data_IF_387109593644
#
_entry.id   IF_387109593644
#
_cell.length_a   1.000
_cell.length_b   1.000
_cell.length_c   1.000
_cell.angle_alpha   90.00
_cell.angle_beta   90.00
_cell.angle_gamma   90.00
#
_symmetry.space_group_name_H-M   'P 1'
#
loop_
_entity.id
_entity.type
_entity.pdbx_description
1 polymer ?
#
# COMPACT_ATOMS: atom_id res chain seq x y z
N UNK A 1 5.75 38.18 -14.67
CA UNK A 1 5.37 36.14 -14.08
C UNK A 1 7.03 35.95 -13.63
N UNK A 2 7.32 35.14 -12.52
CA UNK A 2 9.30 34.70 -12.52
C UNK A 2 9.44 33.79 -13.41
N UNK A 3 10.53 34.45 -13.82
CA UNK A 3 11.49 33.39 -14.58
C UNK A 3 12.28 32.33 -13.55
N UNK A 4 12.23 31.18 -14.32
CA UNK A 4 12.96 30.04 -13.62
C UNK A 4 13.87 29.01 -14.61
N UNK A 5 15.17 28.67 -14.03
CA UNK A 5 16.38 27.90 -14.84
C UNK A 5 16.30 26.85 -14.29
N UNK A 6 15.38 25.90 -15.44
CA UNK A 6 15.55 24.74 -14.76
C UNK A 6 16.74 23.35 -15.89
N UNK A 7 17.48 22.41 -15.00
CA UNK A 7 18.40 21.60 -15.87
C UNK A 7 17.45 20.37 -15.53
N UNK A 8 17.82 19.86 -17.12
CA UNK A 8 17.21 18.18 -16.82
C UNK A 8 18.55 17.42 -17.56
N UNK A 9 18.68 15.68 -17.03
CA UNK A 9 19.31 15.07 -17.83
C UNK A 9 18.53 14.09 -18.19
N UNK A 10 18.87 13.14 -18.49
CA UNK A 10 18.66 11.70 -18.89
C UNK A 10 19.29 10.62 -18.29
N UNK A 11 18.98 9.14 -17.95
CA UNK A 11 20.17 8.23 -17.70
C UNK A 11 20.92 7.83 -18.76
N UNK A 12 21.56 7.55 -18.75
CA UNK A 12 22.55 6.91 -20.10
C UNK A 12 23.45 5.47 -19.50
N UNK A 13 22.62 4.57 -19.80
CA UNK A 13 23.53 3.22 -19.36
C UNK A 13 24.64 3.28 -20.20
N UNK A 14 25.58 2.26 -19.44
CA UNK A 14 26.96 2.45 -20.18
C UNK A 14 27.24 0.71 -19.72
N UNK A 15 27.19 -0.18 -20.50
CA UNK A 15 27.27 -1.38 -20.55
C UNK A 15 28.67 -2.07 -20.97
N UNK A 16 29.40 -3.39 -20.61
CA UNK A 16 30.41 -4.01 -20.89
C UNK A 16 30.32 -5.15 -21.15
N UNK A 17 31.02 -5.70 -22.23
CA UNK A 17 31.30 -7.27 -22.78
C UNK A 17 32.00 -7.99 -22.50
N UNK A 18 32.03 -9.04 -21.35
CA UNK A 18 33.27 -9.67 -20.86
C UNK A 18 32.90 -11.25 -20.74
N UNK A 19 33.79 -12.46 -21.09
CA UNK A 19 33.48 -13.32 -20.36
C UNK A 19 34.35 -14.04 -19.29
N UNK A 20 33.24 -14.85 -18.10
CA UNK A 20 34.52 -14.81 -17.18
C UNK A 20 33.97 -16.77 -17.10
N UNK A 21 35.27 -17.09 -17.16
CA UNK A 21 35.75 -18.66 -16.57
C UNK A 21 34.96 -19.10 -15.50
N UNK A 22 34.25 -19.91 -14.87
CA UNK A 22 33.73 -19.95 -13.69
C UNK A 22 32.65 -21.55 -13.80
N UNK A 23 32.67 -22.10 -12.08
CA UNK A 23 31.96 -23.23 -12.36
C UNK A 23 30.16 -23.20 -12.43
N UNK A 24 29.48 -22.37 -11.89
CA UNK A 24 28.36 -21.52 -12.16
C UNK A 24 28.13 -20.00 -12.48
N UNK A 25 26.61 -20.24 -13.38
CA UNK A 25 26.30 -18.66 -13.34
C UNK A 25 26.35 -17.98 -12.24
N UNK A 26 26.23 -17.72 -11.31
CA UNK A 26 26.31 -17.02 -10.07
C UNK A 26 27.55 -16.78 -9.85
N UNK A 27 28.43 -17.37 -9.76
CA UNK A 27 30.08 -17.55 -9.36
C UNK A 27 30.35 -16.66 -11.07
N UNK A 28 30.34 -16.73 -12.09
CA UNK A 28 30.03 -15.85 -13.24
C UNK A 28 30.00 -14.26 -12.60
N UNK A 29 28.61 -14.18 -12.64
CA UNK A 29 27.53 -12.94 -12.28
C UNK A 29 28.68 -12.10 -10.84
N UNK A 30 29.04 -12.85 -10.26
CA UNK A 30 29.91 -12.16 -8.97
C UNK A 30 30.69 -11.67 -8.93
N UNK A 31 31.79 -12.38 -10.12
CA UNK A 31 33.40 -12.47 -10.87
C UNK A 31 33.07 -11.15 -11.70
N UNK A 32 31.95 -10.52 -12.55
CA UNK A 32 31.45 -9.56 -13.35
C UNK A 32 30.95 -8.23 -12.41
N UNK A 33 30.81 -8.68 -11.31
CA UNK A 33 30.63 -7.42 -10.61
C UNK A 33 31.83 -7.01 -9.76
N UNK A 34 32.52 -7.75 -9.74
CA UNK A 34 33.95 -7.17 -8.59
C UNK A 34 34.97 -7.23 -10.06
N UNK A 35 34.66 -7.18 -10.91
CA UNK A 35 35.58 -7.03 -11.52
C UNK A 35 35.45 -5.71 -11.95
N UNK A 36 36.59 -4.34 -11.57
CA UNK A 36 36.51 -3.18 -11.79
C UNK A 36 36.56 -2.39 -13.27
N UNK A 37 36.99 -3.29 -14.39
CA UNK A 37 38.00 -2.71 -15.79
C UNK A 37 36.67 -2.23 -16.09
N UNK A 38 36.56 -1.07 -16.83
CA UNK A 38 35.63 -0.35 -17.45
C UNK A 38 36.19 0.43 -18.87
N UNK A 39 37.49 -0.16 -18.94
CA UNK A 39 37.99 0.53 -20.05
C UNK A 39 37.52 0.17 -21.44
N UNK A 40 36.81 -0.98 -21.66
CA UNK A 40 35.91 -1.73 -22.65
C UNK A 40 34.34 -1.12 -22.78
N UNK A 41 34.04 0.02 -22.14
CA UNK A 41 32.26 0.19 -22.12
C UNK A 41 31.95 0.75 -23.08
N UNK A 42 30.57 0.98 -23.46
CA UNK A 42 30.21 1.08 -24.97
C UNK A 42 28.73 1.91 -24.10
N UNK A 43 28.31 3.00 -24.49
CA UNK A 43 26.81 3.83 -24.04
C UNK A 43 25.98 3.33 -24.96
N UNK A 44 25.19 2.53 -24.17
CA UNK A 44 23.96 2.88 -24.81
C UNK A 44 22.99 3.59 -25.15
N UNK A 45 22.88 4.59 -26.30
CA UNK A 45 22.26 5.32 -26.36
C UNK A 45 20.46 5.51 -26.68
N UNK A 46 20.39 4.39 -27.11
CA UNK A 46 19.07 3.84 -27.65
C UNK A 46 17.90 3.72 -26.71
N UNK A 47 18.56 2.66 -25.44
CA UNK A 47 17.86 3.08 -24.25
C UNK A 47 17.99 3.70 -23.47
N UNK A 48 18.54 5.01 -23.87
CA UNK A 48 18.30 6.36 -22.78
C UNK A 48 17.24 6.83 -22.86
N UNK A 49 15.94 7.16 -22.59
CA UNK A 49 14.90 6.95 -22.79
C UNK A 49 14.22 8.16 -21.97
N UNK A 50 14.22 8.23 -20.54
CA UNK A 50 13.86 9.23 -19.47
C UNK A 50 14.38 10.37 -19.37
N UNK A 51 13.76 11.90 -19.58
CA UNK A 51 14.28 12.82 -18.91
C UNK A 51 13.41 13.14 -17.87
N UNK A 52 14.43 13.90 -17.16
CA UNK A 52 13.92 14.03 -15.80
C UNK A 52 14.43 14.96 -15.35
N UNK A 53 14.23 15.98 -13.91
CA UNK A 53 14.90 17.34 -13.79
C UNK A 53 15.64 17.32 -12.79
N UNK A 54 17.00 18.13 -12.67
CA UNK A 54 18.44 17.88 -11.72
C UNK A 54 18.48 18.95 -11.27
N UNK A 55 17.91 19.69 -11.80
CA UNK A 55 17.66 20.98 -10.85
C UNK A 55 17.07 22.22 -11.23
N UNK A 56 16.70 23.20 -10.24
CA UNK A 56 15.80 24.33 -10.66
C UNK A 56 16.30 25.60 -9.69
N UNK A 57 16.06 26.71 -10.19
CA UNK A 57 16.69 28.04 -9.61
C UNK A 57 15.98 28.88 -10.43
N UNK A 58 15.67 30.18 -9.44
CA UNK A 58 14.60 31.24 -9.72
C UNK A 58 15.27 32.27 -10.39
N UNK A 59 15.13 32.67 -11.29
CA UNK A 59 15.66 33.72 -12.05
C UNK A 59 16.42 33.34 -13.50
N UNK A 60 16.64 34.34 -14.26
CA UNK A 60 17.35 33.88 -15.24
C UNK A 60 18.85 33.70 -15.89
N UNK A 61 19.16 32.31 -15.90
CA UNK A 61 20.53 32.08 -16.23
C UNK A 61 21.41 31.86 -14.87
N UNK A 62 20.21 31.21 -13.89
CA UNK A 62 20.67 31.42 -12.82
C UNK A 62 21.45 29.34 -12.10
N UNK A 63 21.34 29.13 -12.77
CA UNK A 63 22.13 27.36 -12.91
C UNK A 63 22.95 27.77 -11.29
N UNK A 64 23.24 27.01 -11.13
CA UNK A 64 24.69 26.94 -10.14
C UNK A 64 25.38 27.85 -9.22
N UNK A 65 24.53 29.91 -9.79
CA UNK A 65 25.18 30.53 -9.04
C UNK A 65 23.76 31.53 -8.13
N UNK A 66 22.51 30.87 -8.17
CA UNK A 66 21.40 31.48 -7.81
C UNK A 66 20.97 30.23 -6.20
N UNK A 67 20.17 30.42 -5.81
CA UNK A 67 19.60 29.66 -4.45
C UNK A 67 19.04 28.63 -5.60
N UNK A 68 19.38 27.21 -5.09
CA UNK A 68 18.37 25.75 -5.44
C UNK A 68 17.41 26.07 -5.29
N UNK A 69 16.01 25.64 -5.76
CA UNK A 69 15.02 25.23 -4.92
C UNK A 69 14.62 23.50 -5.18
N UNK A 70 13.84 22.94 -4.35
CA UNK A 70 13.44 21.24 -4.46
C UNK A 70 13.41 21.24 -5.89
N UNK A 71 13.49 20.11 -6.15
CA UNK A 71 12.93 19.49 -7.27
C UNK A 71 11.44 18.96 -7.28
N UNK A 72 10.26 19.19 -7.89
CA UNK A 72 9.27 18.32 -7.33
C UNK A 72 8.84 16.61 -7.71
N UNK A 73 9.19 15.63 -6.95
CA UNK A 73 8.72 14.08 -6.97
C UNK A 73 8.43 13.74 -8.08
N UNK A 74 7.44 14.27 -8.62
CA UNK A 74 7.05 14.00 -9.55
C UNK A 74 8.10 14.16 -11.47
N UNK A 75 8.62 14.95 -11.24
CA UNK A 75 9.82 15.25 -12.10
C UNK A 75 11.25 14.39 -11.69
N UNK A 76 11.17 13.36 -10.92
CA UNK A 76 12.33 12.85 -10.94
C UNK A 76 12.77 11.32 -11.62
N UNK A 77 13.48 10.85 -12.05
CA UNK A 77 13.03 9.77 -13.22
C UNK A 77 12.15 8.83 -12.41
N UNK A 78 11.53 8.08 -13.39
CA UNK A 78 10.73 6.91 -13.51
C UNK A 78 10.94 6.10 -12.08
N UNK A 79 12.70 5.12 -11.91
CA UNK A 79 13.03 4.08 -11.33
C UNK A 79 13.24 5.08 -9.75
N UNK A 80 13.48 6.02 -9.73
CA UNK A 80 13.32 6.64 -8.20
C UNK A 80 12.19 6.88 -7.97
N UNK A 81 11.14 7.47 -8.55
CA UNK A 81 9.55 7.39 -8.39
C UNK A 81 8.81 6.48 -8.00
N UNK A 82 9.39 5.55 -8.40
CA UNK A 82 8.77 4.25 -7.80
C UNK A 82 9.50 3.42 -6.67
N UNK A 83 10.89 3.68 -6.72
CA UNK A 83 11.75 3.45 -5.06
C UNK A 83 11.31 3.96 -3.92
N UNK A 84 10.97 5.32 -4.23
CA UNK A 84 10.12 6.18 -3.17
C UNK A 84 8.92 6.01 -2.81
N UNK A 85 8.26 5.55 -3.33
CA UNK A 85 6.50 5.44 -3.71
C UNK A 85 6.54 3.84 -3.29
N UNK A 86 7.58 2.96 -3.28
CA UNK A 86 7.56 1.95 -2.91
C UNK A 86 7.67 1.85 -0.99
N UNK A 87 8.62 2.98 -0.22
CA UNK A 87 8.38 3.03 1.06
C UNK A 87 7.27 3.76 1.73
N UNK A 88 6.72 4.38 0.87
CA UNK A 88 5.63 4.95 1.23
C UNK A 88 3.89 3.73 0.98
N UNK A 89 4.07 2.72 0.28
CA UNK A 89 3.43 1.63 -0.02
C UNK A 89 3.55 0.41 1.11
N UNK A 90 5.01 0.42 1.22
CA UNK A 90 5.46 -0.41 2.70
C UNK A 90 4.69 0.17 3.84
N UNK A 91 4.96 1.40 4.42
CA UNK A 91 4.50 2.19 5.12
C UNK A 91 2.63 2.12 5.47
N UNK A 92 2.29 1.79 4.33
CA UNK A 92 0.48 1.92 4.41
C UNK A 92 0.21 0.30 4.47
N UNK A 93 1.03 -0.87 4.10
CA UNK A 93 0.61 -2.05 4.31
C UNK A 93 1.05 -2.68 5.72
N UNK A 94 2.01 -1.99 6.36
CA UNK A 94 2.18 -2.38 7.72
C UNK A 94 1.26 -2.05 8.47
N UNK A 95 0.31 -0.27 8.14
CA UNK A 95 -0.57 0.22 9.11
C UNK A 95 -1.89 -0.44 8.95
N UNK A 96 -1.91 -1.10 7.26
CA UNK A 96 -3.36 -1.94 7.13
C UNK A 96 -3.43 -3.43 8.14
N UNK A 97 -1.62 -3.98 7.76
CA UNK A 97 -1.56 -5.34 8.82
C UNK A 97 -1.61 -5.06 10.40
N UNK A 98 -1.21 -3.97 10.86
CA UNK A 98 -1.30 -3.39 12.12
C UNK A 98 -3.30 -3.33 12.61
N UNK A 99 -3.89 -3.07 11.87
CA UNK A 99 -5.60 -2.46 12.06
C UNK A 99 -5.82 -3.83 11.99
N UNK A 100 -5.76 -4.75 10.62
CA UNK A 100 -6.31 -6.07 11.11
C UNK A 100 -6.02 -6.99 12.24
N UNK A 101 -4.68 -6.91 12.68
CA UNK A 101 -4.05 -7.63 14.01
C UNK A 101 -5.03 -6.96 15.17
N UNK A 102 -4.92 -5.73 15.41
CA UNK A 102 -5.82 -5.25 16.16
C UNK A 102 -7.21 -5.18 15.60
N UNK A 103 -8.14 -5.48 15.05
CA UNK A 103 -9.46 -5.76 14.56
C UNK A 103 -10.21 -4.08 14.99
N UNK A 104 -9.17 -3.39 14.52
CA UNK A 104 -9.44 -1.61 13.82
C UNK A 104 -10.08 -1.16 12.55
N UNK A 105 -11.61 -0.99 12.86
CA UNK A 105 -11.67 -0.43 11.84
C UNK A 105 -10.84 0.43 10.76
N UNK A 106 -10.50 0.79 10.11
CA UNK A 106 -9.84 1.64 9.01
C UNK A 106 -10.39 3.13 9.07
N UNK A 107 -9.57 4.26 9.34
CA UNK A 107 -10.33 5.61 9.86
C UNK A 107 -10.47 5.99 8.05
N UNK A 108 -11.09 7.33 7.95
CA UNK A 108 -12.22 7.57 6.56
C UNK A 108 -10.65 8.05 6.23
N UNK A 109 -9.74 9.00 6.71
CA UNK A 109 -8.41 9.46 6.24
C UNK A 109 -7.40 8.77 5.59
N UNK A 110 -7.27 7.36 6.80
CA UNK A 110 -6.45 6.56 6.19
C UNK A 110 -6.72 5.77 4.61
N UNK A 111 -8.21 5.64 4.35
CA UNK A 111 -8.88 5.05 3.56
C UNK A 111 -8.36 6.09 1.78
N UNK A 112 -8.72 7.36 2.00
CA UNK A 112 -8.36 8.39 1.74
C UNK A 112 -7.34 8.70 1.40
N UNK A 113 -5.76 8.29 2.22
CA UNK A 113 -4.63 8.36 1.56
C UNK A 113 -3.97 7.19 0.61
N UNK A 114 -4.53 6.08 1.77
CA UNK A 114 -4.48 4.47 0.68
C UNK A 114 -5.20 5.17 -0.84
N UNK A 115 -5.87 5.77 -1.34
CA UNK A 115 -6.70 5.81 -1.98
C UNK A 115 -5.38 6.33 -3.17
N UNK A 116 -5.16 7.66 -2.85
CA UNK A 116 -4.49 8.69 -3.65
C UNK A 116 -3.06 8.13 -3.69
N UNK A 117 -3.23 7.28 -2.52
CA UNK A 117 -0.98 6.74 -3.04
C UNK A 117 -1.65 5.83 -4.20
N UNK A 118 -2.91 4.76 -3.68
CA UNK A 118 -2.96 4.21 -5.33
C UNK A 118 -2.26 4.29 -6.34
N UNK A 119 -3.16 5.27 -6.12
CA UNK A 119 -3.59 6.41 -7.73
C UNK A 119 -2.31 6.83 -8.40
N UNK A 120 -1.44 7.47 -7.43
CA UNK A 120 -0.19 8.04 -7.67
C UNK A 120 0.88 6.78 -8.02
N UNK A 121 0.68 5.27 -7.57
CA UNK A 121 1.59 4.29 -7.58
C UNK A 121 1.22 4.21 -9.12
N UNK A 122 -0.31 4.23 -9.72
CA UNK A 122 -0.46 3.78 -10.76
C UNK A 122 -0.25 4.81 -11.70
N UNK A 123 -0.15 6.19 -11.55
CA UNK A 123 0.71 7.07 -12.39
C UNK A 123 1.85 6.60 -12.59
N UNK A 124 2.77 6.49 -12.05
CA UNK A 124 4.39 6.11 -11.63
C UNK A 124 4.34 5.06 -12.45
N UNK A 125 3.49 4.19 -12.71
CA UNK A 125 3.78 2.51 -13.34
C UNK A 125 3.55 3.14 -15.19
N UNK A 126 2.34 4.17 -15.15
CA UNK A 126 2.00 4.61 -16.42
C UNK A 126 3.39 5.47 -16.91
N UNK A 127 4.02 5.87 -16.29
CA UNK A 127 5.01 6.98 -16.53
C UNK A 127 3.98 8.20 -16.67
N UNK A 128 2.98 8.18 -16.00
CA UNK A 128 2.47 9.62 -15.86
C UNK A 128 2.49 10.97 -14.85
N UNK A 129 2.20 12.23 -15.17
CA UNK A 129 2.47 13.15 -13.41
C UNK A 129 1.70 12.05 -12.74
N UNK A 130 2.03 12.70 -11.47
CA UNK A 130 1.17 12.36 -9.90
C UNK A 130 -0.01 13.18 -10.71
N UNK A 131 -1.43 12.47 -10.07
CA UNK A 131 -3.03 12.88 -10.35
C UNK A 131 -2.63 14.64 -9.43
N UNK A 132 -3.78 15.30 -10.11
CA UNK A 132 -4.08 16.71 -9.48
C UNK A 132 -5.37 17.01 -8.64
N UNK A 133 -6.18 15.79 -8.62
CA UNK A 133 -7.29 15.75 -7.61
C UNK A 133 -7.35 14.83 -7.12
N UNK A 134 -7.79 14.59 -5.35
CA UNK A 134 -7.57 13.65 -4.46
C UNK A 134 -9.02 12.88 -5.21
N UNK A 135 -8.49 11.74 -5.29
CA UNK A 135 -9.46 10.43 -5.27
C UNK A 135 -10.31 10.23 -4.49
N UNK A 136 -11.54 10.64 -4.68
CA UNK A 136 -13.28 10.15 -3.94
C UNK A 136 -12.70 8.95 -3.24
N UNK A 137 -12.67 9.01 -1.31
CA UNK A 137 -12.33 7.83 -1.08
C UNK A 137 -14.10 6.98 -0.93
N UNK A 138 -13.61 5.43 -0.68
CA UNK A 138 -14.82 4.57 -0.95
C UNK A 138 -15.70 5.51 0.79
N UNK A 139 -16.90 5.16 0.11
CA UNK A 139 -18.26 5.63 1.31
C UNK A 139 -17.78 4.75 2.57
N UNK A 140 -17.68 4.88 3.86
CA UNK A 140 -17.87 4.35 4.56
C UNK A 140 -18.37 3.28 4.96
N UNK A 141 -18.24 2.43 5.27
CA UNK A 141 -19.00 0.85 5.70
C UNK A 141 -18.78 0.36 7.24
N UNK A 142 -19.91 0.22 7.75
CA UNK A 142 -19.61 -0.32 9.49
C UNK A 142 -20.17 -1.95 9.62
N UNK A 143 -19.64 -2.42 10.61
CA UNK A 143 -19.29 -3.73 11.04
C UNK A 143 -20.22 -3.43 11.99
N UNK A 144 -21.62 -4.42 11.54
CA UNK A 144 -22.79 -4.60 13.21
C UNK A 144 -22.16 -5.72 13.85
N UNK A 145 -21.86 -7.27 13.27
CA UNK A 145 -21.43 -7.71 13.91
C UNK A 145 -20.16 -8.43 13.42
N UNK A 146 -19.57 -9.63 14.32
CA UNK A 146 -18.50 -9.92 14.04
C UNK A 146 -18.00 -11.05 15.34
N UNK A 147 -17.46 -12.25 14.33
CA UNK A 147 -17.48 -13.50 14.54
C UNK A 147 -15.67 -13.91 14.80
N UNK A 148 -15.29 -13.60 15.48
CA UNK A 148 -13.86 -14.31 16.19
C UNK A 148 -13.04 -15.42 16.36
N UNK A 149 -12.21 -16.24 15.63
CA UNK A 149 -12.09 -17.37 15.97
C UNK A 149 -11.61 -17.64 17.83
N UNK A 150 -10.82 -16.32 17.81
CA UNK A 150 -10.50 -16.34 19.22
C UNK A 150 -11.23 -16.38 20.38
N UNK A 151 -12.03 -15.52 20.15
CA UNK A 151 -13.32 -15.58 20.78
C UNK A 151 -14.12 -17.03 20.68
N UNK A 152 -13.86 -18.07 19.37
CA UNK A 152 -14.54 -19.24 19.84
C UNK A 152 -13.75 -20.36 20.56
N UNK A 153 -12.19 -19.84 20.41
CA UNK A 153 -11.78 -20.76 21.69
C UNK A 153 -11.68 -20.66 22.62
N UNK A 154 -12.08 -19.17 23.11
CA UNK A 154 -12.43 -19.04 24.81
C UNK A 154 -14.10 -19.81 24.85
N UNK A 155 -14.95 -19.18 24.00
CA UNK A 155 -16.18 -20.21 24.28
C UNK A 155 -16.09 -21.48 24.35
N UNK A 156 -15.27 -22.32 23.37
CA UNK A 156 -14.91 -23.54 24.08
C UNK A 156 -14.37 -24.38 25.11
N UNK A 157 -13.64 -23.55 25.38
CA UNK A 157 -12.97 -23.71 26.70
C UNK A 157 -14.23 -23.51 27.80
N UNK A 158 -15.25 -22.30 28.02
CA UNK A 158 -16.10 -22.16 28.65
C UNK A 158 -17.04 -23.69 28.87
N UNK A 159 -17.61 -23.79 27.72
CA UNK A 159 -18.33 -24.78 27.25
C UNK A 159 -17.55 -26.23 28.12
N UNK A 160 -16.79 -26.49 27.69
CA UNK A 160 -16.00 -27.85 27.79
C UNK A 160 -15.80 -27.95 29.90
N UNK A 161 -15.79 -26.52 30.10
CA UNK A 161 -15.69 -26.76 31.76
C UNK A 161 -16.80 -27.03 32.41
N UNK A 162 -18.14 -26.46 31.89
CA UNK A 162 -19.63 -26.65 32.21
C UNK A 162 -20.06 -28.09 31.41
N UNK A 163 -20.00 -28.44 30.71
CA UNK A 163 -21.05 -29.17 29.90
C UNK A 163 -19.65 -30.64 29.90
N UNK A 164 -19.80 -31.49 30.52
CA UNK A 164 -19.03 -32.85 30.77
C UNK A 164 -19.69 -34.23 29.56
N UNK A 165 -20.16 -33.79 28.79
CA UNK A 165 -21.07 -34.68 27.94
C UNK A 165 -19.88 -34.98 26.86
N UNK A 166 -19.37 -33.77 26.65
CA UNK A 166 -17.99 -34.40 25.69
C UNK A 166 -17.17 -35.19 26.31
N UNK A 167 -17.03 -36.15 26.99
CA UNK A 167 -16.22 -36.80 27.11
C UNK A 167 -14.69 -36.98 27.87
N UNK A 168 -14.10 -35.92 28.46
CA UNK A 168 -13.13 -35.06 28.53
C UNK A 168 -12.12 -34.68 27.50
N UNK A 169 -12.99 -34.48 26.17
CA UNK A 169 -12.51 -33.67 25.65
C UNK A 169 -11.50 -32.48 26.22
N UNK A 170 -10.49 -32.13 25.64
CA UNK A 170 -9.54 -31.01 26.12
C UNK A 170 -9.64 -29.95 25.08
N UNK A 171 -9.74 -28.61 25.47
CA UNK A 171 -9.77 -27.63 24.55
C UNK A 171 -8.67 -27.45 23.05
N UNK A 172 -7.21 -28.24 23.77
CA UNK A 172 -6.27 -28.13 22.89
C UNK A 172 -6.57 -29.50 21.98
N UNK A 173 -7.57 -30.40 22.02
CA UNK A 173 -7.61 -31.66 21.27
C UNK A 173 -8.42 -30.68 19.95
N UNK A 174 -9.14 -29.53 20.32
CA UNK A 174 -10.00 -28.90 19.19
C UNK A 174 -8.93 -27.45 18.07
N UNK A 175 -8.87 -28.61 17.21
CA UNK A 175 -7.56 -27.75 16.06
C UNK A 175 -7.98 -26.78 15.62
N UNK A 176 -7.54 -25.77 15.15
CA UNK A 176 -7.24 -23.97 14.54
C UNK A 176 -8.60 -24.37 13.39
N UNK A 177 -8.21 -25.40 12.77
CA UNK A 177 -8.91 -25.56 11.30
C UNK A 177 -10.52 -26.05 11.59
N UNK A 178 -10.65 -26.88 12.46
CA UNK A 178 -12.08 -27.14 13.22
C UNK A 178 -12.47 -26.02 13.50
N UNK A 179 -12.09 -24.81 14.44
CA UNK A 179 -12.58 -23.93 14.21
C UNK A 179 -13.02 -22.96 13.21
N UNK A 180 -11.91 -23.03 12.05
CA UNK A 180 -12.10 -22.45 11.53
C UNK A 180 -13.48 -22.68 10.55
N UNK A 181 -13.70 -23.62 10.31
CA UNK A 181 -14.08 -24.90 9.39
C UNK A 181 -15.55 -24.21 9.94
N UNK A 182 -15.90 -24.45 11.42
CA UNK A 182 -17.06 -23.74 11.99
C UNK A 182 -17.13 -22.93 11.86
N UNK A 183 -16.82 -21.88 12.30
CA UNK A 183 -16.75 -20.48 12.00
C UNK A 183 -17.12 -19.58 10.36
N UNK A 184 -16.38 -20.60 9.17
CA UNK A 184 -16.63 -20.12 8.19
C UNK A 184 -18.33 -20.89 7.99
N UNK A 185 -18.45 -22.22 8.19
CA UNK A 185 -20.33 -22.60 8.13
C UNK A 185 -21.23 -21.73 9.09
N UNK A 186 -20.61 -21.19 10.33
CA UNK A 186 -21.64 -20.45 10.89
C UNK A 186 -21.66 -18.90 9.94
N UNK A 187 -20.97 -18.50 9.59
CA UNK A 187 -20.60 -17.21 8.85
C UNK A 187 -21.63 -16.90 7.95
N UNK A 188 -21.32 -18.50 7.07
CA UNK A 188 -22.03 -18.22 5.81
C UNK A 188 -23.62 -18.78 5.39
N UNK A 189 -24.77 -19.58 6.68
CA UNK A 189 -25.34 -19.95 6.85
C UNK A 189 -26.17 -19.42 7.78
N UNK A 190 -26.15 -18.17 8.83
CA UNK A 190 -26.74 -17.05 9.31
C UNK A 190 -26.96 -15.75 8.69
N UNK A 191 -28.14 -15.78 8.67
CA UNK A 191 -28.84 -14.73 8.29
C UNK A 191 -28.89 -13.48 9.12
N UNK A 192 -28.19 -12.16 8.60
CA UNK A 192 -28.16 -10.98 9.60
C UNK A 192 -29.31 -9.90 8.62
N UNK A 193 -29.43 -10.06 7.33
CA UNK A 193 -30.54 -9.14 6.72
C UNK A 193 -31.11 -8.60 7.54
N UNK A 194 -32.19 -9.10 8.62
CA UNK A 194 -33.38 -8.62 9.61
C UNK A 194 -32.50 -7.58 10.32
N UNK A 195 -31.91 -7.67 10.78
CA UNK A 195 -30.64 -7.10 11.87
C UNK A 195 -30.25 -5.89 11.64
N UNK A 196 -29.28 -6.26 9.94
CA UNK A 196 -28.87 -5.13 9.15
C UNK A 196 -30.22 -3.71 8.50
N UNK A 197 -31.09 -4.48 8.33
CA UNK A 197 -32.18 -3.81 7.42
C UNK A 197 -32.60 -2.79 8.45
N UNK A 198 -33.15 -3.46 9.96
CA UNK A 198 -33.15 -2.57 10.99
C UNK A 198 -32.37 -1.41 11.40
N UNK A 199 -31.07 -1.76 11.57
CA UNK A 199 -29.92 -1.06 11.81
C UNK A 199 -29.96 0.62 10.90
N UNK A 200 -30.04 -0.02 9.06
CA UNK A 200 -30.22 1.10 8.77
C UNK A 200 -31.43 1.86 8.48
N UNK A 201 -32.48 1.50 8.76
CA UNK A 201 -33.28 2.33 9.11
C UNK A 201 -33.91 3.09 10.27
N UNK A 202 -33.04 2.61 11.45
CA UNK A 202 -32.70 3.28 12.54
C UNK A 202 -32.09 4.31 12.32
N UNK A 203 -30.69 4.48 11.76
CA UNK A 203 -29.65 5.20 10.81
C UNK A 203 -30.26 6.81 10.11
N UNK A 204 -31.39 6.07 9.12
CA UNK A 204 -31.90 7.07 8.29
C UNK A 204 -32.99 7.90 9.44
N UNK A 205 -33.51 7.43 10.14
CA UNK A 205 -34.77 7.81 11.04
C UNK A 205 -33.55 9.05 12.03
N UNK A 206 -32.74 8.57 12.53
CA UNK A 206 -31.89 9.90 12.86
C UNK A 206 -31.41 10.58 12.42
N UNK A 207 -30.56 10.01 11.40
CA UNK A 207 -30.35 11.55 10.50
C UNK A 207 -31.45 12.43 9.86
N UNK A 208 -32.48 11.93 9.54
CA UNK A 208 -33.83 12.65 9.46
C UNK A 208 -34.21 13.70 10.40
N UNK A 209 -33.95 13.12 11.76
CA UNK A 209 -34.25 13.93 12.48
C UNK A 209 -33.40 14.79 12.78
N UNK A 210 -32.24 14.65 12.63
CA UNK A 210 -31.15 15.59 13.19
C UNK A 210 -31.18 16.77 11.79
N UNK A 211 -31.37 16.07 10.87
CA UNK A 211 -31.76 17.29 9.62
C UNK A 211 -32.48 18.20 9.81
N UNK A 212 -34.03 17.90 10.48
CA UNK A 212 -34.97 18.50 10.96
C UNK A 212 -35.14 19.41 11.92
N UNK A 213 -34.08 19.38 12.84
CA UNK A 213 -33.55 20.13 13.98
C UNK A 213 -33.09 20.95 13.62
N UNK A 214 -31.81 20.97 12.44
CA UNK A 214 -31.38 21.88 12.16
C UNK A 214 -31.80 23.23 11.21
N UNK A 215 -32.75 22.59 10.79
CA UNK A 215 -33.80 23.49 9.76
C UNK A 215 -34.90 24.06 10.22
N UNK A 216 -35.02 24.10 11.40
CA UNK A 216 -35.69 25.11 12.69
C UNK A 216 -34.89 26.09 13.43
#
# INVERSE_FOLDING_TARGET
MPDFTIETTYHLPVFRHRTYAAETLEAACRAAIEDDNWEISEKDQDSSREVHVTGVWKGTHAAYTGASIPVPPQFDEAVQRRARHFEILLGLLKIFLDDAHAAREPSLDWLARSAWEIARGEAILAGSPDPDEPVDPPKPVHVLARLQEDRVRDAITAVLEVDHSFGGLSTEAVSDDEIHEACVSIATTTDFSDVVGNAEFQAALTAIRAAHLRLR
#
